data_IF_690279999665
#
_entry.id   IF_690279999665
#
_cell.length_a   1.000
_cell.length_b   1.000
_cell.length_c   1.000
_cell.angle_alpha   90.00
_cell.angle_beta   90.00
_cell.angle_gamma   90.00
#
_symmetry.space_group_name_H-M   'P 1'
#
loop_
_entity.id
_entity.type
_entity.pdbx_description
1 polymer ?
#
# COMPACT_ATOMS: atom_id res chain seq x y z
N UNK A 1 5.83 32.03 -23.81
CA UNK A 1 4.93 30.70 -23.81
C UNK A 1 5.54 30.10 -22.81
N UNK A 2 5.60 29.44 -22.15
CA UNK A 2 6.22 28.61 -20.54
C UNK A 2 5.47 27.53 -20.76
N UNK A 3 6.40 26.69 -21.03
CA UNK A 3 5.41 25.22 -21.26
C UNK A 3 5.30 24.96 -19.40
N UNK A 4 3.71 24.37 -18.86
CA UNK A 4 3.60 24.29 -17.76
C UNK A 4 2.92 23.11 -17.78
N UNK A 5 3.94 22.38 -17.06
CA UNK A 5 2.80 21.01 -17.34
C UNK A 5 1.19 20.48 -16.48
N UNK A 6 0.66 21.44 -15.54
CA UNK A 6 -0.88 21.28 -15.38
C UNK A 6 -1.90 21.39 -15.78
N UNK A 7 -1.35 20.95 -17.42
CA UNK A 7 -3.04 21.04 -18.81
C UNK A 7 -4.03 20.23 -18.26
N UNK A 8 -3.92 19.24 -17.56
CA UNK A 8 -5.23 18.42 -18.04
C UNK A 8 -6.35 19.04 -17.19
N UNK A 9 -6.79 19.36 -15.65
CA UNK A 9 -7.44 19.57 -14.70
C UNK A 9 -7.55 21.33 -15.10
N UNK A 10 -6.64 21.90 -15.66
CA UNK A 10 -7.01 23.71 -15.88
C UNK A 10 -7.59 23.61 -16.89
N UNK A 11 -7.20 22.97 -17.95
CA UNK A 11 -7.54 23.09 -19.31
C UNK A 11 -9.16 22.73 -19.60
N UNK A 12 -9.91 21.86 -18.73
CA UNK A 12 -10.94 21.30 -18.96
C UNK A 12 -11.74 22.16 -17.61
N UNK A 13 -11.34 22.26 -16.80
CA UNK A 13 -12.57 22.79 -15.93
C UNK A 13 -12.80 23.55 -16.06
N UNK A 14 -11.81 24.94 -16.74
CA UNK A 14 -12.57 26.11 -17.08
C UNK A 14 -13.76 26.24 -18.12
N UNK A 15 -13.26 25.39 -19.29
CA UNK A 15 -13.93 25.61 -20.37
C UNK A 15 -14.72 24.61 -20.63
N UNK A 16 -15.20 23.36 -20.05
CA UNK A 16 -15.89 22.54 -20.37
C UNK A 16 -16.82 21.58 -18.94
N UNK A 17 -15.86 22.29 -17.98
CA UNK A 17 -16.62 22.26 -16.38
C UNK A 17 -15.95 20.26 -16.03
N UNK A 18 -16.79 19.72 -15.27
CA UNK A 18 -16.35 18.53 -14.20
C UNK A 18 -16.54 17.17 -15.03
N UNK A 19 -17.44 16.90 -16.01
CA UNK A 19 -17.57 16.36 -16.87
C UNK A 19 -17.13 15.35 -17.84
N UNK A 20 -16.22 15.93 -18.28
CA UNK A 20 -14.96 15.63 -19.68
C UNK A 20 -13.74 14.84 -18.69
N UNK A 21 -14.16 14.79 -17.59
CA UNK A 21 -13.14 14.12 -16.43
C UNK A 21 -13.30 12.76 -16.17
N UNK A 22 -14.27 12.26 -16.55
CA UNK A 22 -15.53 11.09 -16.62
C UNK A 22 -14.75 10.22 -18.00
N UNK A 23 -14.69 10.83 -18.90
CA UNK A 23 -14.58 10.00 -20.08
C UNK A 23 -12.67 9.92 -20.18
N UNK A 24 -12.19 10.59 -19.37
CA UNK A 24 -10.52 9.93 -19.29
C UNK A 24 -10.37 8.58 -18.37
N UNK A 25 -11.51 8.33 -17.71
CA UNK A 25 -11.52 6.90 -16.68
C UNK A 25 -11.57 5.94 -17.49
N UNK A 26 -12.28 6.33 -19.20
CA UNK A 26 -12.50 5.15 -19.72
C UNK A 26 -11.31 4.40 -20.24
N UNK A 27 -10.39 5.28 -20.75
CA UNK A 27 -9.21 5.19 -21.02
C UNK A 27 -8.32 3.56 -20.15
N UNK A 28 -8.16 3.53 -19.06
CA UNK A 28 -7.59 2.16 -18.27
C UNK A 28 -8.47 1.34 -18.07
N UNK A 29 -10.00 1.86 -18.53
CA UNK A 29 -10.98 0.44 -18.38
C UNK A 29 -10.67 -0.57 -19.79
N UNK A 30 -10.53 0.29 -20.80
CA UNK A 30 -10.99 -0.08 -22.18
C UNK A 30 -9.15 -0.86 -22.17
N UNK A 31 -8.08 -0.47 -21.56
CA UNK A 31 -6.51 -0.59 -21.60
C UNK A 31 -6.94 -2.09 -20.57
N UNK A 32 -7.63 -2.23 -19.89
CA UNK A 32 -8.01 -3.27 -18.84
C UNK A 32 -8.51 -4.32 -19.40
N UNK A 33 -9.79 -4.33 -20.11
CA UNK A 33 -9.94 -5.35 -20.64
C UNK A 33 -9.08 -5.81 -21.98
N UNK A 34 -8.59 -4.77 -23.04
CA UNK A 34 -7.41 -5.72 -23.56
C UNK A 34 -6.69 -6.13 -22.80
N UNK A 35 -5.69 -5.66 -22.01
CA UNK A 35 -4.69 -6.54 -21.26
C UNK A 35 -5.24 -8.00 -20.83
N UNK A 36 -6.73 -8.03 -20.03
CA UNK A 36 -7.45 -9.37 -19.56
C UNK A 36 -7.46 -10.23 -20.52
N UNK A 37 -7.81 -9.84 -21.87
CA UNK A 37 -7.63 -10.77 -23.41
C UNK A 37 -6.54 -11.18 -23.79
N UNK A 38 -5.62 -10.75 -23.73
CA UNK A 38 -4.32 -10.89 -23.69
C UNK A 38 -3.02 -11.88 -23.28
N UNK A 39 -3.47 -11.57 -21.38
CA UNK A 39 -2.63 -12.63 -20.28
C UNK A 39 -3.01 -13.91 -20.41
N UNK A 40 -2.20 -14.79 -21.17
CA UNK A 40 -2.74 -16.08 -20.07
C UNK A 40 -2.69 -16.47 -19.12
N UNK A 41 -3.65 -17.51 -18.92
CA UNK A 41 -4.05 -17.72 -17.22
C UNK A 41 -2.58 -18.17 -16.81
N UNK A 42 -2.40 -18.43 -15.65
CA UNK A 42 -0.97 -18.82 -14.69
C UNK A 42 -1.67 -20.11 -14.14
N UNK A 43 -0.30 -21.12 -14.85
CA UNK A 43 -0.15 -22.76 -14.36
C UNK A 43 -0.77 -22.81 -13.57
N UNK A 44 -0.36 -22.24 -11.84
CA UNK A 44 -0.62 -22.50 -10.92
C UNK A 44 -2.62 -22.40 -10.58
N UNK A 45 -3.16 -21.31 -11.31
CA UNK A 45 -4.63 -21.26 -11.17
C UNK A 45 -5.18 -22.41 -12.33
N UNK A 46 -4.38 -22.78 -13.31
CA UNK A 46 -4.65 -23.83 -14.07
C UNK A 46 -5.16 -25.60 -13.27
N UNK A 47 -3.69 -25.35 -12.35
CA UNK A 47 -3.94 -27.15 -12.27
C UNK A 47 -4.58 -27.08 -10.48
N UNK A 48 -4.33 -25.48 -10.05
CA UNK A 48 -5.78 -25.88 -8.66
C UNK A 48 -7.52 -25.89 -9.58
N UNK A 49 -7.49 -25.54 -10.29
CA UNK A 49 -8.94 -25.61 -10.87
C UNK A 49 -9.32 -27.13 -11.51
N UNK A 50 -8.21 -27.68 -11.47
CA UNK A 50 -8.28 -29.06 -11.90
C UNK A 50 -7.88 -30.47 -10.87
N UNK A 51 -7.78 -29.50 -9.87
CA UNK A 51 -8.04 -30.69 -8.82
C UNK A 51 -9.41 -31.07 -8.05
N UNK A 52 -9.99 -31.78 -7.46
CA UNK A 52 -11.37 -31.67 -7.26
C UNK A 52 -11.71 -30.51 -6.26
N UNK A 53 -13.14 -30.06 -6.09
CA UNK A 53 -13.13 -29.15 -5.17
C UNK A 53 -13.66 -30.27 -3.72
N UNK A 54 -12.61 -30.19 -3.24
CA UNK A 54 -12.81 -30.64 -1.74
C UNK A 54 -13.54 -29.52 -1.40
N UNK A 55 -14.62 -30.53 -0.34
CA UNK A 55 -16.09 -29.12 0.47
C UNK A 55 -14.40 -27.73 0.93
N UNK A 56 -14.56 -26.57 0.54
CA UNK A 56 -13.92 -25.71 0.91
C UNK A 56 -14.15 -25.56 2.42
N UNK A 57 -13.44 -26.19 2.64
CA UNK A 57 -12.89 -25.88 4.61
C UNK A 57 -12.65 -24.22 4.51
N UNK A 58 -13.39 -23.61 5.46
CA UNK A 58 -13.86 -22.57 5.79
C UNK A 58 -12.19 -21.57 5.81
N UNK A 59 -11.68 -21.11 5.04
CA UNK A 59 -10.42 -20.04 5.44
C UNK A 59 -10.53 -19.25 6.31
N UNK A 60 -11.19 -18.33 6.72
CA UNK A 60 -11.44 -18.21 8.09
C UNK A 60 -11.41 -18.95 9.27
N UNK A 61 -11.67 -20.51 8.63
CA UNK A 61 -11.54 -20.77 10.12
C UNK A 61 -10.01 -21.62 10.40
N UNK A 62 -9.25 -21.60 9.07
CA UNK A 62 -8.18 -22.32 8.64
C UNK A 62 -6.94 -21.01 9.71
N UNK A 63 -7.43 -19.80 9.25
CA UNK A 63 -6.89 -18.54 9.67
C UNK A 63 -7.00 -18.53 11.35
N UNK A 64 -8.18 -18.64 12.02
CA UNK A 64 -8.42 -18.73 13.55
C UNK A 64 -7.55 -19.69 14.06
N UNK A 65 -7.61 -20.87 13.73
CA UNK A 65 -6.74 -22.45 14.35
C UNK A 65 -5.63 -22.22 14.40
N UNK A 66 -4.82 -21.41 13.39
CA UNK A 66 -3.49 -21.55 13.62
C UNK A 66 -3.14 -20.49 14.61
N UNK A 67 -2.33 -20.64 15.69
CA UNK A 67 -1.98 -19.39 16.50
C UNK A 67 -1.18 -18.45 15.76
N UNK A 68 -0.12 -18.87 14.84
CA UNK A 68 0.18 -18.33 14.44
C UNK A 68 0.07 -17.41 12.89
N UNK A 69 -0.36 -17.76 11.94
CA UNK A 69 -0.89 -17.41 11.20
C UNK A 69 -2.10 -16.64 12.14
N UNK A 70 -3.32 -16.72 12.38
CA UNK A 70 -4.01 -15.63 13.83
C UNK A 70 -3.02 -14.26 14.19
N UNK A 71 -1.92 -14.74 14.51
CA UNK A 71 -1.20 -13.39 15.07
C UNK A 71 -1.11 -12.35 14.12
N UNK A 72 -0.09 -13.41 12.99
CA UNK A 72 0.39 -12.35 11.88
C UNK A 72 -0.53 -11.94 10.99
N UNK A 73 -2.03 -12.26 10.93
CA UNK A 73 -3.18 -11.74 10.44
C UNK A 73 -3.52 -10.62 11.59
N UNK A 74 -3.64 -10.51 12.82
CA UNK A 74 -4.07 -9.71 13.05
C UNK A 74 -2.67 -8.31 13.48
N UNK A 75 -1.30 -8.55 12.91
CA UNK A 75 -0.71 -7.51 12.95
C UNK A 75 -0.90 -7.02 11.45
N UNK A 76 -1.42 -7.84 10.49
CA UNK A 76 -1.87 -7.51 9.22
C UNK A 76 -3.20 -6.26 9.36
N UNK A 77 -4.09 -6.63 9.96
CA UNK A 77 -4.87 -5.98 9.91
C UNK A 77 -4.59 -4.51 10.96
N UNK A 78 -4.08 -4.30 12.49
CA UNK A 78 -3.08 -3.41 12.67
C UNK A 78 -2.58 -2.71 11.93
N UNK A 79 -1.76 -2.95 11.22
CA UNK A 79 -1.01 -2.47 10.17
C UNK A 79 -1.67 -1.78 9.31
N UNK A 80 -2.47 -2.37 8.41
CA UNK A 80 -3.48 -1.53 7.71
C UNK A 80 -4.17 -1.11 7.99
N UNK A 81 -4.75 -0.79 9.41
CA UNK A 81 -5.36 -0.03 9.56
C UNK A 81 -4.97 1.68 9.84
N UNK A 82 -3.59 1.31 10.82
CA UNK A 82 -2.65 2.76 10.31
C UNK A 82 -2.11 3.48 9.39
N UNK A 83 -1.93 1.89 8.54
CA UNK A 83 -1.32 2.50 6.97
C UNK A 83 -2.22 3.51 6.20
N UNK A 84 -3.61 2.50 6.12
CA UNK A 84 -5.05 3.03 5.66
C UNK A 84 -5.25 4.95 6.20
N UNK A 85 -5.30 4.65 7.37
CA UNK A 85 -5.53 6.06 8.61
C UNK A 85 -4.66 7.12 7.91
N UNK A 86 -3.51 7.05 7.78
CA UNK A 86 -2.53 7.93 7.50
C UNK A 86 -2.41 8.78 5.94
N UNK A 87 -2.89 7.25 4.90
CA UNK A 87 -3.05 7.62 3.71
C UNK A 87 -3.82 8.18 3.08
N UNK A 88 -5.08 8.01 3.82
CA UNK A 88 -6.30 8.59 3.06
C UNK A 88 -6.47 9.91 4.13
N UNK A 89 -5.89 9.93 5.38
CA UNK A 89 -5.98 11.20 6.10
C UNK A 89 -5.44 12.23 5.68
N UNK A 90 -4.01 12.10 5.00
CA UNK A 90 -3.10 13.14 4.48
C UNK A 90 -3.88 13.37 2.90
N UNK A 91 -4.47 12.21 2.18
CA UNK A 91 -5.10 12.63 0.66
C UNK A 91 -6.53 13.17 1.03
N UNK A 92 -7.09 13.13 1.87
CA UNK A 92 -8.72 13.99 2.27
C UNK A 92 -8.20 14.86 2.38
N UNK A 93 -6.86 15.97 3.01
CA UNK A 93 -6.87 16.81 4.25
C UNK A 93 -5.90 18.07 3.51
N UNK A 94 -4.65 17.05 2.94
CA UNK A 94 -3.71 17.82 2.89
C UNK A 94 -4.06 18.65 1.39
N UNK A 95 -4.81 18.62 0.63
CA UNK A 95 -5.01 19.73 0.03
C UNK A 95 -5.81 20.85 0.54
N UNK A 96 -7.05 20.39 1.49
CA UNK A 96 -7.80 21.53 2.25
C UNK A 96 -6.64 22.53 2.93
N UNK A 97 -5.80 21.34 3.52
CA UNK A 97 -4.41 22.55 4.64
C UNK A 97 -4.03 23.60 3.43
N UNK A 98 -3.49 23.18 2.56
CA UNK A 98 -2.47 23.86 0.98
C UNK A 98 -3.46 25.41 0.87
N UNK A 99 -4.54 25.13 1.04
CA UNK A 99 -5.62 26.32 0.50
C UNK A 99 -6.34 27.02 1.52
N UNK A 100 -6.49 26.72 2.81
CA UNK A 100 -7.58 27.17 4.30
C UNK A 100 -6.22 27.89 4.91
N UNK A 101 -5.23 27.09 5.47
CA UNK A 101 -4.01 27.42 5.39
C UNK A 101 -2.84 27.96 5.35
N UNK A 102 -2.55 27.65 4.22
CA UNK A 102 -1.07 27.85 3.39
C UNK A 102 -1.73 28.89 2.31
N UNK A 103 -3.17 29.66 2.24
CA UNK A 103 -3.72 30.41 1.63
C UNK A 103 -3.54 30.52 -0.11
N UNK A 104 -3.00 29.29 -0.42
CA UNK A 104 -2.88 28.74 -1.86
C UNK A 104 -4.08 29.06 -2.92
N UNK A 105 -3.92 29.78 -4.37
CA UNK A 105 -4.95 29.51 -4.65
C UNK A 105 -5.42 27.82 -5.18
N UNK A 106 -6.59 27.86 -6.00
CA UNK A 106 -6.81 26.69 -6.49
C UNK A 106 -5.74 25.76 -7.31
N UNK A 107 -5.15 26.68 -8.00
CA UNK A 107 -4.17 27.15 -9.70
C UNK A 107 -2.65 26.27 -9.14
N UNK A 108 -2.60 26.67 -7.41
CA UNK A 108 -1.14 26.46 -7.56
C UNK A 108 -1.03 25.38 -6.64
N UNK A 109 -2.11 24.70 -5.18
CA UNK A 109 -2.28 23.54 -4.87
C UNK A 109 -2.77 22.49 -5.79
N UNK A 110 -3.23 22.74 -6.81
CA UNK A 110 -3.12 21.47 -8.11
C UNK A 110 -1.90 21.28 -8.45
N UNK A 111 -1.11 22.14 -9.18
CA UNK A 111 -0.05 22.43 -9.45
C UNK A 111 1.02 21.45 -8.47
N UNK A 112 0.99 21.95 -7.19
CA UNK A 112 1.68 20.94 -6.51
C UNK A 112 1.26 19.67 -6.03
N UNK A 113 0.02 19.41 -5.64
CA UNK A 113 -0.44 17.88 -5.50
C UNK A 113 -0.32 16.96 -6.91
N UNK A 114 0.00 17.29 -7.93
CA UNK A 114 0.57 16.45 -9.22
C UNK A 114 1.34 16.28 -8.97
N UNK A 115 2.52 17.50 -8.39
CA UNK A 115 4.00 17.00 -8.20
C UNK A 115 3.76 15.90 -7.13
N UNK A 116 3.45 16.11 -6.13
CA UNK A 116 3.34 15.55 -4.78
C UNK A 116 3.54 13.84 -4.84
N UNK A 117 2.26 13.76 -5.53
CA UNK A 117 1.39 12.25 -6.32
C UNK A 117 2.15 11.80 -7.86
N UNK A 118 3.08 12.59 -8.36
CA UNK A 118 4.26 12.26 -9.60
C UNK A 118 4.87 11.34 -8.55
N UNK A 119 5.38 12.05 -7.87
CA UNK A 119 6.44 11.84 -6.96
C UNK A 119 6.70 10.66 -6.45
N UNK A 120 5.20 10.21 -5.41
CA UNK A 120 4.76 8.74 -5.12
C UNK A 120 4.74 8.07 -6.21
N UNK A 121 4.26 8.16 -7.25
CA UNK A 121 4.60 6.71 -8.28
C UNK A 121 6.12 6.38 -8.52
N UNK A 122 6.98 7.48 -8.34
CA UNK A 122 8.09 7.37 -8.87
C UNK A 122 8.77 6.09 -7.16
N UNK A 123 8.24 7.15 -6.54
CA UNK A 123 8.42 6.65 -4.93
C UNK A 123 7.90 4.80 -4.59
N UNK A 124 6.86 4.34 -5.12
CA UNK A 124 6.30 3.24 -5.52
C UNK A 124 7.49 2.14 -6.04
N UNK A 125 7.73 2.90 -7.38
CA UNK A 125 8.92 2.29 -8.48
C UNK A 125 10.07 1.83 -7.63
N UNK A 126 10.82 2.80 -6.97
CA UNK A 126 12.08 2.90 -5.87
C UNK A 126 11.68 1.71 -5.17
N UNK A 127 10.57 1.63 -4.16
CA UNK A 127 10.37 1.27 -3.26
C UNK A 127 10.46 -0.64 -3.47
N UNK A 128 9.59 -0.85 -4.58
CA UNK A 128 9.68 -2.42 -4.93
C UNK A 128 11.00 -2.62 -5.78
N UNK A 129 11.75 -2.08 -6.35
CA UNK A 129 13.16 -1.89 -6.47
C UNK A 129 14.11 -2.31 -5.28
N UNK A 130 13.82 -1.29 -4.65
CA UNK A 130 14.63 -2.07 -3.25
C UNK A 130 14.08 -2.82 -2.29
N UNK A 131 12.80 -3.42 -2.20
CA UNK A 131 12.01 -4.07 -1.69
C UNK A 131 13.39 -5.52 -2.32
N UNK A 132 13.70 -5.84 -3.99
CA UNK A 132 13.97 -6.84 -4.08
C UNK A 132 15.73 -7.01 -3.45
N UNK A 133 16.16 -6.05 -3.52
CA UNK A 133 17.48 -5.66 -2.73
C UNK A 133 17.66 -6.00 -0.99
N UNK A 134 16.98 -4.92 -0.57
CA UNK A 134 17.31 -4.94 0.84
C UNK A 134 15.98 -5.69 2.06
N UNK A 135 15.14 -5.91 1.14
CA UNK A 135 14.27 -6.88 1.62
C UNK A 135 13.15 -6.25 2.02
N UNK A 136 11.94 -6.67 1.95
CA UNK A 136 10.36 -5.59 1.89
C UNK A 136 10.32 -5.59 3.26
N UNK A 137 10.18 -6.13 4.07
CA UNK A 137 10.30 -5.51 6.01
C UNK A 137 11.29 -4.17 5.71
N UNK A 138 12.28 -4.41 5.21
CA UNK A 138 13.32 -3.11 5.75
C UNK A 138 12.68 -2.00 4.80
N UNK A 139 12.34 -2.20 3.78
CA UNK A 139 11.80 -1.09 2.71
C UNK A 139 10.71 -0.62 3.17
N UNK A 140 9.58 -1.44 3.74
CA UNK A 140 8.60 -1.31 4.26
C UNK A 140 8.47 -0.33 5.58
N UNK A 141 9.17 -0.57 6.72
CA UNK A 141 9.52 -0.36 7.84
C UNK A 141 10.41 1.22 7.30
N UNK A 142 11.61 1.57 6.36
CA UNK A 142 11.97 2.53 6.07
C UNK A 142 10.86 3.63 5.74
N UNK A 143 10.28 2.92 4.87
CA UNK A 143 8.95 4.08 3.96
C UNK A 143 7.84 4.69 5.41
N UNK A 144 7.45 3.74 6.38
CA UNK A 144 6.72 4.33 7.04
C UNK A 144 7.21 5.14 8.29
N UNK A 145 8.73 4.82 8.74
CA UNK A 145 9.26 5.78 9.56
C UNK A 145 9.68 7.01 8.76
N UNK A 146 9.74 6.82 7.47
CA UNK A 146 10.56 8.63 6.88
C UNK A 146 9.62 9.30 7.03
N UNK A 147 8.23 8.44 6.39
CA UNK A 147 7.01 9.15 6.12
C UNK A 147 6.39 9.89 7.88
N UNK A 148 6.52 9.27 8.74
CA UNK A 148 6.36 9.35 10.06
C UNK A 148 6.90 10.97 10.72
N UNK A 149 8.62 11.20 9.88
CA UNK A 149 8.91 11.87 10.77
C UNK A 149 8.87 12.89 9.46
N UNK A 150 8.64 13.07 8.02
CA UNK A 150 9.22 13.81 7.65
C UNK A 150 7.66 14.53 7.48
N UNK A 151 6.70 13.86 7.93
CA UNK A 151 4.98 14.80 7.93
C UNK A 151 5.10 15.30 8.61
N UNK A 152 5.90 15.79 10.20
CA UNK A 152 5.69 16.75 11.39
C UNK A 152 6.84 17.95 10.63
N UNK A 153 7.88 17.16 9.97
CA UNK A 153 8.69 18.37 9.49
C UNK A 153 8.56 18.87 8.73
N UNK A 154 7.55 18.64 7.89
CA UNK A 154 7.03 19.38 6.53
C UNK A 154 5.85 20.51 7.05
N UNK A 155 5.31 20.09 7.96
CA UNK A 155 4.47 21.17 8.44
C UNK A 155 4.80 22.59 9.77
N UNK A 156 6.01 21.41 10.25
CA UNK A 156 6.76 22.85 11.04
C UNK A 156 8.04 23.48 10.18
N UNK A 157 8.31 23.25 9.65
CA UNK A 157 9.50 23.89 8.61
C UNK A 157 9.39 24.47 7.10
N UNK A 158 7.83 24.47 6.67
CA UNK A 158 7.51 25.09 5.20
C UNK A 158 7.80 26.10 5.50
N UNK A 159 8.16 26.91 4.34
CA UNK A 159 8.07 28.08 3.93
C UNK A 159 7.56 28.48 2.53
N UNK A 160 7.34 29.96 1.94
CA UNK A 160 6.76 29.87 0.30
C UNK A 160 7.68 29.35 -0.53
N UNK A 161 9.10 29.29 -0.11
CA UNK A 161 10.11 28.87 -1.27
C UNK A 161 10.36 27.57 -1.19
N UNK A 162 10.83 27.10 -0.21
CA UNK A 162 10.89 25.32 0.33
C UNK A 162 9.57 23.89 -0.37
N UNK A 163 8.81 24.75 0.49
CA UNK A 163 7.36 23.70 -0.30
C UNK A 163 7.31 22.87 -1.21
N UNK A 164 7.33 23.34 -2.53
CA UNK A 164 7.51 22.07 -3.50
C UNK A 164 8.53 21.18 -3.36
N UNK A 165 9.53 21.23 -3.18
CA UNK A 165 10.69 20.24 -2.87
C UNK A 165 10.37 19.79 -1.79
N UNK A 166 9.53 19.90 -0.50
CA UNK A 166 9.17 19.26 0.60
C UNK A 166 8.20 18.71 0.30
N UNK A 167 7.15 19.13 -0.04
CA UNK A 167 5.80 18.09 -0.99
C UNK A 167 6.44 17.00 -1.93
N UNK A 168 7.64 17.12 -2.81
CA UNK A 168 8.00 16.39 -3.55
C UNK A 168 8.38 15.25 -2.70
N UNK A 169 9.50 15.56 -2.00
CA UNK A 169 10.58 14.38 -1.07
C UNK A 169 8.88 13.52 -0.10
N UNK A 170 7.80 14.51 0.36
CA UNK A 170 6.88 13.89 0.94
C UNK A 170 6.74 13.07 0.18
N UNK A 171 5.80 13.12 -1.38
CA UNK A 171 5.40 12.69 -2.18
C UNK A 171 5.98 11.41 -2.37
N UNK A 172 7.63 11.12 -2.64
CA UNK A 172 8.50 10.00 -2.43
C UNK A 172 8.44 8.93 -1.30
N UNK A 173 8.42 9.51 -0.24
CA UNK A 173 8.47 8.82 1.32
C UNK A 173 7.05 8.00 1.65
N UNK A 174 6.01 8.98 1.12
CA UNK A 174 4.42 8.98 1.84
C UNK A 174 4.13 7.38 0.82
N UNK A 175 4.47 7.31 -0.30
CA UNK A 175 3.96 5.94 -1.52
C UNK A 175 5.29 4.98 -1.13
N UNK A 176 5.77 4.79 -0.27
CA UNK A 176 7.13 3.35 -0.23
C UNK A 176 5.89 2.77 0.52
N UNK A 177 5.41 2.92 1.33
CA UNK A 177 5.25 1.77 2.13
C UNK A 177 3.73 0.67 1.25
N UNK A 178 2.92 1.84 0.06
CA UNK A 178 1.75 0.97 -0.49
C UNK A 178 3.02 0.44 -1.87
N UNK A 179 4.08 0.77 -1.75
CA UNK A 179 4.76 -0.19 -3.27
C UNK A 179 5.03 -1.12 -2.80
N UNK A 180 4.87 -1.85 -1.54
CA UNK A 180 5.67 -2.73 -1.26
C UNK A 180 4.77 -3.59 -0.31
N UNK A 181 3.61 -3.05 0.20
CA UNK A 181 2.14 -3.69 1.30
C UNK A 181 1.91 -5.21 0.54
N UNK A 182 1.61 -4.73 -0.59
CA UNK A 182 0.82 -6.33 -1.43
C UNK A 182 1.77 -7.60 -1.31
N UNK A 183 3.09 -7.82 -1.82
CA UNK A 183 4.04 -8.44 -2.17
C UNK A 183 4.41 -8.93 -0.69
N UNK A 184 4.61 -8.00 0.29
CA UNK A 184 4.76 -8.10 1.57
C UNK A 184 3.66 -8.98 2.20
N UNK A 185 3.05 -8.83 2.01
CA UNK A 185 1.60 -9.66 3.06
C UNK A 185 1.03 -10.85 2.23
N UNK A 186 1.22 -10.77 1.21
CA UNK A 186 1.17 -12.06 0.80
C UNK A 186 1.95 -12.82 0.50
N UNK A 187 3.30 -12.81 0.90
CA UNK A 187 4.40 -13.29 1.46
C UNK A 187 4.24 -14.11 2.92
N UNK A 188 3.17 -13.25 4.27
CA UNK A 188 3.20 -13.18 5.18
C UNK A 188 2.41 -14.27 5.10
N UNK A 189 1.71 -14.76 3.96
CA UNK A 189 0.47 -16.06 4.70
C UNK A 189 0.77 -17.61 3.41
N UNK A 190 0.36 -18.39 4.20
CA UNK A 190 0.77 -19.62 3.57
C UNK A 190 -1.00 -19.62 1.41
N UNK A 191 -0.51 -20.74 0.69
CA UNK A 191 -1.28 -20.16 -0.58
C UNK A 191 -2.91 -20.25 -0.61
N UNK A 192 -3.20 -21.53 0.99
CA UNK A 192 -4.58 -22.32 0.87
C UNK A 192 -5.31 -21.16 1.50
N UNK A 193 -4.58 -20.23 2.30
CA UNK A 193 -5.38 -19.22 3.00
C UNK A 193 -5.04 -17.46 2.63
N UNK A 194 -4.10 -17.53 1.60
CA UNK A 194 -3.34 -16.16 1.16
C UNK A 194 -4.30 -15.05 0.57
N UNK A 195 -5.23 -15.41 -0.14
CA UNK A 195 -5.99 -14.52 -1.09
C UNK A 195 -7.38 -13.79 0.44
N UNK A 196 -7.94 -15.20 1.20
CA UNK A 196 -9.08 -14.69 2.32
C UNK A 196 -8.17 -13.71 3.45
N UNK A 197 -6.99 -13.97 3.57
CA UNK A 197 -5.54 -13.19 4.64
C UNK A 197 -5.59 -11.75 4.58
N UNK A 198 -5.35 -11.85 2.74
CA UNK A 198 -4.50 -10.76 2.17
C UNK A 198 -5.76 -9.77 2.25
N UNK A 199 -7.10 -9.97 1.77
CA UNK A 199 -7.91 -9.41 1.63
C UNK A 199 -8.77 -9.13 2.46
N UNK A 200 -9.04 -10.09 3.55
CA UNK A 200 -9.66 -9.91 4.99
C UNK A 200 -9.10 -8.75 5.71
N UNK A 201 -7.41 -9.13 5.93
CA UNK A 201 -6.68 -7.82 6.66
C UNK A 201 -6.81 -7.00 6.26
N UNK A 202 -6.91 -6.15 4.63
CA UNK A 202 -6.77 -5.20 3.81
C UNK A 202 -8.16 -4.57 4.02
N UNK A 203 -9.25 -5.01 4.04
CA UNK A 203 -10.44 -4.42 3.93
C UNK A 203 -10.56 -4.11 5.42
N UNK A 204 -10.15 -5.26 6.32
CA UNK A 204 -10.71 -4.42 7.52
C UNK A 204 -9.98 -3.69 8.27
N UNK A 205 -8.86 -3.40 7.50
CA UNK A 205 -8.17 -2.39 7.61
C UNK A 205 -8.26 -0.73 7.15
N UNK A 206 -9.68 -0.86 6.24
CA UNK A 206 -10.28 0.09 5.51
C UNK A 206 -10.81 0.92 6.42
N UNK A 207 -11.62 0.49 8.00
CA UNK A 207 -12.18 0.97 8.70
C UNK A 207 -10.68 2.49 9.76
N UNK A 208 -9.77 2.12 9.43
CA UNK A 208 -8.43 3.83 9.47
C UNK A 208 -9.04 4.50 8.64
N UNK A 209 -9.34 4.28 7.05
CA UNK A 209 -9.51 5.44 6.21
C UNK A 209 -10.52 5.71 6.57
N UNK A 210 -11.79 5.02 6.70
CA UNK A 210 -13.26 5.46 6.90
C UNK A 210 -13.16 6.75 8.23
N UNK A 211 -12.32 6.32 9.10
CA UNK A 211 -12.33 6.98 10.71
C UNK A 211 -11.62 8.37 9.72
N UNK A 212 -10.18 8.49 9.34
CA UNK A 212 -9.34 9.60 9.00
C UNK A 212 -9.83 10.61 8.90
N UNK A 213 -11.01 10.72 8.27
CA UNK A 213 -11.39 12.41 7.80
C UNK A 213 -12.31 13.01 8.85
N UNK A 214 -12.98 11.83 9.48
CA UNK A 214 -13.84 12.69 10.99
C UNK A 214 -12.76 13.01 12.06
N UNK A 215 -11.68 12.04 12.26
CA UNK A 215 -10.69 12.80 13.10
C UNK A 215 -10.09 13.83 12.91
N UNK A 216 -9.30 13.83 11.63
CA UNK A 216 -8.75 15.31 11.36
C UNK A 216 -9.93 16.73 11.18
N UNK A 217 -10.79 16.37 11.09
CA UNK A 217 -11.68 17.45 10.76
C UNK A 217 -12.28 17.67 12.53
N UNK A 218 -12.25 16.53 13.29
CA UNK A 218 -12.37 17.33 15.26
C UNK A 218 -11.42 17.77 15.18
N UNK A 219 -10.06 17.56 15.33
CA UNK A 219 -9.11 18.03 15.30
C UNK A 219 -8.69 19.01 14.60
N UNK A 220 -8.87 19.53 13.49
CA UNK A 220 -8.80 21.11 12.84
C UNK A 220 -9.70 21.82 13.30
N UNK A 221 -10.51 21.58 14.64
CA UNK A 221 -11.48 22.67 15.14
C UNK A 221 -11.19 22.93 16.64
N UNK A 222 -10.08 22.07 17.00
CA UNK A 222 -9.64 22.29 18.05
C UNK A 222 -7.97 23.09 17.82
N UNK A 223 -7.24 22.52 16.66
CA UNK A 223 -6.07 23.31 16.58
C UNK A 223 -6.06 23.78 15.23
N UNK A 224 -5.34 22.88 14.58
CA UNK A 224 -4.91 23.22 13.21
C UNK A 224 -5.38 21.78 12.11
N UNK A 225 -5.76 21.68 10.87
CA UNK A 225 -5.22 20.91 9.96
C UNK A 225 -3.87 20.25 9.94
N UNK A 226 -2.87 21.60 9.92
CA UNK A 226 -1.33 21.01 10.26
C UNK A 226 -0.87 20.06 11.02
N UNK A 227 -1.99 20.14 12.40
CA UNK A 227 -1.31 20.14 13.59
C UNK A 227 -1.86 18.07 13.25
N UNK A 228 -3.43 18.14 12.48
CA UNK A 228 -4.32 16.79 12.46
C UNK A 228 -2.71 16.23 11.11
N UNK A 229 -2.34 16.67 10.75
CA UNK A 229 -1.54 16.14 9.30
C UNK A 229 -0.45 15.70 10.03
N UNK A 230 0.34 16.20 10.79
CA UNK A 230 1.54 15.58 11.89
C UNK A 230 1.24 14.65 12.89
N UNK A 231 -0.40 14.43 13.16
CA UNK A 231 -0.34 12.76 14.18
C UNK A 231 -0.30 12.06 12.98
N UNK A 232 -0.98 12.34 11.69
CA UNK A 232 -0.70 11.06 11.20
C UNK A 232 0.50 10.02 10.75
N UNK A 233 1.65 10.98 10.86
CA UNK A 233 3.19 10.62 11.01
C UNK A 233 2.82 9.28 12.12
N UNK A 234 2.50 9.51 13.15
CA UNK A 234 2.24 8.53 14.60
C UNK A 234 1.46 7.03 13.87
N UNK A 235 0.40 7.83 12.98
CA UNK A 235 -0.03 6.04 12.04
C UNK A 235 0.92 5.50 11.38
N UNK A 236 1.35 6.13 10.37
CA UNK A 236 2.98 5.48 9.61
C UNK A 236 3.92 5.30 10.12
N UNK A 237 4.27 5.66 11.63
CA UNK A 237 5.37 5.02 12.37
C UNK A 237 4.97 3.95 13.02
N UNK A 238 3.58 3.31 13.70
CA UNK A 238 2.87 2.30 13.83
C UNK A 238 2.74 1.33 12.79
N UNK A 239 2.51 1.58 11.34
CA UNK A 239 2.09 0.60 10.42
C UNK A 239 3.91 0.64 9.88
N UNK A 240 4.36 1.20 10.25
CA UNK A 240 5.99 0.38 9.72
C UNK A 240 6.96 -0.38 10.39
N UNK A 241 6.56 -0.27 12.12
CA UNK A 241 7.18 -0.70 12.95
C UNK A 241 6.43 -2.31 13.36
N UNK A 242 5.21 -2.19 13.25
CA UNK A 242 4.32 -3.71 13.71
C UNK A 242 5.18 -4.47 12.74
N UNK A 243 5.38 -4.20 11.50
CA UNK A 243 5.65 -5.48 10.66
C UNK A 243 6.84 -5.43 10.45
N UNK A 244 7.88 -4.23 11.11
CA UNK A 244 9.37 -4.68 11.25
C UNK A 244 9.34 -5.28 12.41
N UNK A 245 8.86 -5.21 13.98
CA UNK A 245 9.31 -6.33 14.73
C UNK A 245 8.64 -7.79 15.10
N UNK A 246 7.65 -7.84 14.36
CA UNK A 246 6.41 -8.97 14.26
C UNK A 246 6.25 -9.11 13.18
N UNK A 247 6.56 -9.25 12.19
CA UNK A 247 6.33 -9.90 10.58
C UNK A 247 7.41 -10.31 9.97
N UNK A 248 8.12 -11.14 9.78
CA UNK A 248 9.36 -12.08 9.16
C UNK A 248 9.09 -11.38 7.77
N UNK A 249 10.74 -11.69 7.30
CA UNK A 249 10.86 -11.40 5.45
C UNK A 249 10.48 -13.24 5.24
N UNK A 250 10.00 -13.03 3.99
CA UNK A 250 9.58 -14.04 3.00
C UNK A 250 9.35 -15.24 3.95
N UNK A 251 7.91 -15.28 4.68
CA UNK A 251 7.47 -15.97 5.81
C UNK A 251 7.25 -17.59 4.45
N UNK A 252 6.64 -17.09 3.17
CA UNK A 252 5.93 -17.81 2.41
C UNK A 252 6.85 -17.25 1.01
N UNK A 253 6.97 -18.32 -0.13
CA UNK A 253 6.54 -18.06 -1.79
C UNK A 253 5.66 -18.20 -2.24
N UNK A 254 5.29 -17.14 -2.69
CA UNK A 254 3.80 -16.84 -3.36
C UNK A 254 4.01 -17.87 -4.73
N UNK A 255 5.26 -17.85 -5.29
CA UNK A 255 5.39 -18.71 -6.50
C UNK A 255 6.01 -19.98 -6.53
N UNK A 256 5.85 -20.79 -5.19
CA UNK A 256 6.84 -22.08 -5.01
C UNK A 256 5.26 -23.11 -5.55
N UNK A 257 5.41 -23.92 -6.91
CA UNK A 257 4.28 -24.59 -7.06
C UNK A 257 4.68 -25.96 -6.41
N UNK A 258 3.72 -26.93 -5.82
CA UNK A 258 3.94 -28.05 -4.63
C UNK A 258 5.14 -28.89 -4.98
N UNK A 259 5.35 -29.05 -6.17
CA UNK A 259 6.37 -29.77 -6.74
C UNK A 259 8.02 -30.04 -6.51
N UNK A 260 8.30 -28.61 -5.60
CA UNK A 260 9.74 -28.27 -4.95
C UNK A 260 9.38 -28.97 -3.17
N UNK A 261 8.68 -29.72 -2.66
CA UNK A 261 8.91 -30.11 -1.47
C UNK A 261 10.16 -31.25 -1.46
N UNK A 262 10.68 -31.04 -0.65
CA UNK A 262 12.05 -31.74 -0.19
C UNK A 262 11.74 -33.35 -0.52
N UNK A 263 12.22 -33.79 -0.81
CA UNK A 263 12.04 -35.85 -0.76
C UNK A 263 12.56 -35.81 0.51
N UNK A 264 11.70 -36.65 1.10
CA UNK A 264 11.67 -37.10 2.81
C UNK A 264 13.38 -38.35 2.16
N UNK A 265 14.30 -37.41 2.99
CA UNK A 265 15.58 -38.44 2.65
C UNK A 265 15.35 -39.56 2.93
N UNK A 266 15.62 -40.56 1.71
CA UNK A 266 15.10 -41.88 2.15
C UNK A 266 15.41 -42.84 2.47
N UNK A 267 14.69 -43.11 3.51
CA UNK A 267 15.83 -44.48 4.63
C UNK A 267 16.50 -45.95 3.45
N UNK A 268 18.09 -45.62 4.26
CA UNK A 268 18.68 -46.32 3.80
C UNK A 268 17.93 -47.67 3.76
N UNK A 269 17.75 -48.45 2.99
CA UNK A 269 17.31 -50.50 2.76
C UNK A 269 19.00 -50.43 2.41
N UNK A 270 19.54 -51.47 3.82
CA UNK A 270 20.24 -52.12 3.83
C UNK A 270 20.21 -53.78 4.19
N UNK A 271 19.51 -54.18 3.26
CA UNK A 271 18.85 -55.44 3.51
C UNK A 271 20.01 -56.20 3.39
N UNK A 272 20.62 -57.19 4.20
CA UNK A 272 21.04 -58.56 4.24
C UNK A 272 21.93 -58.90 3.08
N UNK A 273 23.41 -59.22 3.18
CA UNK A 273 23.94 -60.07 2.78
C UNK A 273 24.26 -61.12 4.42
N UNK A 274 23.82 -62.40 3.93
CA UNK A 274 24.81 -63.31 4.79
C UNK A 274 25.48 -64.25 3.89
N UNK A 275 26.56 -64.03 3.70
CA UNK A 275 27.46 -65.49 3.45
C UNK A 275 28.61 -65.18 4.03
#
# INVERSE_FOLDING_TARGET
MKNNPYRLANAILPIYGWRPLYFISIIPVVLAIYIRRKIPEPQGWLEAKKQPKNDKKNEWFAIYKDPKIRTIFLFWIFTSTFLQFGFYGVGTWLPTYLVQELGFDFKKMTGYLVGTYTALIFGKILAGWLADLIGRRAVYAIGGLSTAIFLPFLIMYHTPGNIIILLTIFGFLYGTPYGVNGTYMSESFPTHIRGTAVGGAYNIGRFGAAIAPISIGIISQAQSIGFGLAILGVAYALAGIIPALFIREKMYDPFQNKTSAPTPQGESNTENHSA
#
